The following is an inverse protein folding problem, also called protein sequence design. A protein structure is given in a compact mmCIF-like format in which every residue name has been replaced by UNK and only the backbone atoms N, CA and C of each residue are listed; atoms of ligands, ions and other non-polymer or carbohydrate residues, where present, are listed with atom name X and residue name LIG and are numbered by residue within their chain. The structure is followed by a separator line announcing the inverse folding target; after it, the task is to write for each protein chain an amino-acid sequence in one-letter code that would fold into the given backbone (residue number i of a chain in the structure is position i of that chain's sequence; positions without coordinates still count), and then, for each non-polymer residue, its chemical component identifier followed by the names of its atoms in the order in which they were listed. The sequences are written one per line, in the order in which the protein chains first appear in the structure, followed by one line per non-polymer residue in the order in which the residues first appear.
data_IF_225836342646
#
_entry.id   IF_225836342646
#
_cell.length_a   1.000
_cell.length_b   1.000
_cell.length_c   1.000
_cell.angle_alpha   90.00
_cell.angle_beta   90.00
_cell.angle_gamma   90.00
#
_symmetry.space_group_name_H-M   'P 1'
#
loop_
_entity.id
_entity.type
_entity.pdbx_description
1 polymer ?
#
# COMPACT_ATOMS: atom_id res chain seq x y z
N UNK A 1 12.03 40.78 30.37
CA UNK A 1 12.26 39.87 31.10
C UNK A 1 10.78 39.18 31.69
N UNK A 2 10.08 38.54 31.05
CA UNK A 2 8.62 38.14 31.35
C UNK A 2 7.81 37.08 30.60
N UNK A 3 8.66 36.63 29.52
CA UNK A 3 8.15 35.24 29.00
C UNK A 3 8.83 34.23 28.58
N UNK A 4 10.09 33.91 29.67
CA UNK A 4 10.79 32.96 30.02
C UNK A 4 10.25 32.07 30.81
N UNK A 5 9.82 32.36 32.00
CA UNK A 5 9.21 31.96 33.76
C UNK A 5 7.85 31.32 33.19
N UNK A 6 7.28 31.33 32.42
CA UNK A 6 6.08 30.61 31.85
C UNK A 6 5.99 29.17 31.11
N UNK A 7 7.17 28.90 30.83
CA UNK A 7 7.69 27.58 29.80
C UNK A 7 8.37 26.44 31.30
N UNK A 8 9.34 27.46 31.83
CA UNK A 8 9.41 26.77 32.76
C UNK A 8 8.83 25.98 34.22
N UNK A 9 7.23 26.78 33.97
CA UNK A 9 6.52 26.21 35.13
C UNK A 9 5.85 25.09 34.54
N UNK A 10 5.72 24.77 33.19
CA UNK A 10 4.62 23.95 32.39
C UNK A 10 5.79 22.63 32.76
N UNK A 11 6.90 22.52 32.60
CA UNK A 11 7.84 21.37 32.72
C UNK A 11 8.32 21.39 33.88
N UNK A 12 8.11 21.94 35.14
CA UNK A 12 8.15 21.57 36.50
C UNK A 12 7.03 20.95 36.98
N UNK A 13 5.62 21.01 36.16
CA UNK A 13 4.56 20.35 37.03
C UNK A 13 4.36 18.73 36.72
N UNK A 14 5.33 18.04 35.97
CA UNK A 14 5.01 17.02 35.55
C UNK A 14 5.58 15.95 36.54
N UNK A 15 6.50 16.10 37.22
CA UNK A 15 7.28 15.58 37.96
C UNK A 15 6.84 15.20 39.35
N UNK A 16 5.61 15.69 39.85
CA UNK A 16 5.42 15.34 41.18
C UNK A 16 4.16 14.55 41.00
N UNK A 17 4.26 13.04 40.49
CA UNK A 17 3.42 11.99 40.63
C UNK A 17 4.18 10.99 41.89
N UNK A 18 3.41 11.60 43.39
CA UNK A 18 4.33 10.38 44.53
C UNK A 18 3.66 9.41 43.64
N UNK A 19 4.99 8.31 43.57
CA UNK A 19 5.06 7.05 43.93
C UNK A 19 3.87 6.20 44.83
N UNK A 20 3.10 6.17 44.89
CA UNK A 20 2.03 5.36 46.10
C UNK A 20 2.80 3.82 45.87
N UNK A 21 3.44 3.32 46.63
CA UNK A 21 3.90 2.14 46.40
C UNK A 21 2.74 1.28 46.76
N UNK A 22 2.62 0.37 45.51
CA UNK A 22 1.00 -0.67 45.46
C UNK A 22 1.71 -1.74 46.38
N UNK A 23 1.02 -2.34 47.55
CA UNK A 23 0.76 -3.04 48.06
C UNK A 23 1.35 -4.32 46.87
N UNK A 24 2.33 -5.22 47.38
CA UNK A 24 2.17 -7.06 46.63
C UNK A 24 1.07 -7.43 46.98
N UNK A 25 0.28 -7.37 46.20
CA UNK A 25 -0.82 -8.61 45.84
C UNK A 25 -0.37 -9.38 44.44
N UNK A 26 -0.06 -10.32 45.33
CA UNK A 26 0.95 -11.44 43.91
C UNK A 26 -0.09 -11.85 43.19
N UNK A 27 -0.73 -11.06 42.51
CA UNK A 27 -1.77 -11.41 41.24
C UNK A 27 -0.34 -12.60 40.14
N UNK A 28 -0.22 -13.61 40.57
CA UNK A 28 0.29 -14.72 39.23
C UNK A 28 -0.82 -14.27 38.03
N UNK A 29 -0.02 -13.56 37.38
CA UNK A 29 -0.73 -13.24 35.87
C UNK A 29 0.06 -14.51 34.93
N UNK A 30 -0.61 -15.55 34.86
CA UNK A 30 -0.96 -16.57 34.15
C UNK A 30 -2.30 -16.28 33.23
N UNK A 31 -1.60 -15.69 32.12
CA UNK A 31 -1.86 -15.48 30.69
C UNK A 31 -0.53 -15.67 29.48
N UNK A 32 -0.19 -16.26 29.42
CA UNK A 32 1.06 -16.64 28.35
C UNK A 32 0.38 -16.77 27.05
N UNK A 33 -0.72 -17.23 26.88
CA UNK A 33 -1.24 -17.17 25.67
C UNK A 33 -2.38 -16.19 25.01
N UNK A 34 -3.03 -15.58 25.26
CA UNK A 34 -3.66 -14.35 25.45
C UNK A 34 -3.00 -12.78 24.47
N UNK A 35 -1.63 -12.40 25.38
CA UNK A 35 -1.07 -11.70 25.27
C UNK A 35 -0.13 -11.60 23.71
N UNK A 36 0.12 -12.61 23.74
CA UNK A 36 0.79 -12.85 21.97
C UNK A 36 -0.32 -12.70 21.16
N UNK A 37 -1.54 -13.24 21.21
CA UNK A 37 -1.88 -13.14 19.81
C UNK A 37 -2.75 -11.99 20.21
N UNK A 38 -3.20 -11.04 21.04
CA UNK A 38 -3.37 -9.49 20.94
C UNK A 38 -2.16 -8.76 20.47
N UNK A 39 -0.80 -9.22 20.55
CA UNK A 39 0.23 -8.52 20.24
C UNK A 39 0.10 -8.76 18.36
N UNK A 40 0.29 -9.49 18.13
CA UNK A 40 0.04 -10.36 16.65
C UNK A 40 -1.28 -9.27 16.02
N UNK A 41 -2.37 -9.21 16.55
CA UNK A 41 -3.38 -8.93 16.05
C UNK A 41 -3.25 -7.33 15.81
N UNK A 42 -2.15 -6.61 16.79
CA UNK A 42 -2.05 -5.16 16.98
C UNK A 42 -0.60 -5.24 15.74
N UNK A 43 0.00 -6.08 15.58
CA UNK A 43 1.24 -5.97 15.01
C UNK A 43 0.60 -6.02 13.12
N UNK A 44 -0.63 -7.02 13.18
CA UNK A 44 -1.25 -6.78 12.01
C UNK A 44 -2.45 -5.24 11.69
N UNK A 45 -2.31 -4.80 12.52
CA UNK A 45 -3.13 -3.90 12.61
C UNK A 45 -4.36 -3.73 13.06
N UNK A 46 -5.05 -4.87 13.62
CA UNK A 46 -6.18 -4.96 14.66
C UNK A 46 -6.00 -5.06 15.88
N UNK A 47 -7.00 -4.52 16.13
CA UNK A 47 -7.71 -3.86 17.67
C UNK A 47 -8.85 -5.23 17.87
N UNK A 48 -8.60 -6.67 17.94
CA UNK A 48 -9.58 -7.21 18.32
C UNK A 48 -10.45 -7.31 19.33
N UNK A 49 -12.02 -7.54 19.08
CA UNK A 49 -12.79 -7.32 20.72
C UNK A 49 -13.94 -9.17 20.06
N UNK A 50 -15.00 -9.08 20.99
CA UNK A 50 -15.72 -10.28 21.23
C UNK A 50 -16.20 -10.28 19.68
N UNK A 51 -16.41 -9.42 18.81
CA UNK A 51 -16.96 -9.59 17.53
C UNK A 51 -16.53 -8.85 16.37
N UNK A 52 -15.92 -8.26 16.81
CA UNK A 52 -14.82 -6.94 15.63
C UNK A 52 -13.86 -7.17 15.74
N UNK A 53 -12.75 -6.94 14.47
CA UNK A 53 -11.50 -6.70 14.81
C UNK A 53 -11.51 -5.25 14.24
N UNK A 54 -11.22 -4.33 14.92
CA UNK A 54 -11.16 -2.90 14.69
C UNK A 54 -10.13 -2.36 13.64
N UNK A 55 -9.91 -2.33 12.49
CA UNK A 55 -8.83 -1.79 11.79
C UNK A 55 -8.39 -0.59 12.09
N UNK A 56 -6.99 -0.53 12.52
CA UNK A 56 -6.12 0.83 12.87
C UNK A 56 -5.92 1.37 12.09
N UNK A 57 -5.67 0.81 10.83
CA UNK A 57 -5.56 2.00 9.46
C UNK A 57 -6.83 3.18 9.41
N UNK A 58 -8.14 3.26 9.87
CA UNK A 58 -8.61 4.30 9.44
C UNK A 58 -8.57 5.38 10.67
N UNK A 59 -7.90 4.90 11.94
CA UNK A 59 -7.77 5.90 12.73
C UNK A 59 -7.58 7.40 12.68
N UNK A 60 -6.20 7.27 11.80
CA UNK A 60 -5.53 8.59 11.59
C UNK A 60 -5.14 8.24 10.65
N UNK A 61 -4.84 9.57 9.67
CA UNK A 61 -4.34 9.33 7.79
C UNK A 61 -3.86 11.03 8.45
N UNK A 62 -3.09 11.53 7.28
CA UNK A 62 -3.10 12.70 6.82
C UNK A 62 -2.36 12.76 5.12
N UNK A 63 -3.28 13.44 4.13
CA UNK A 63 -2.88 13.54 3.15
C UNK A 63 -3.01 15.02 2.65
N UNK A 64 -2.19 15.67 1.43
CA UNK A 64 -2.86 17.30 1.28
C UNK A 64 -4.08 17.82 0.56
N UNK A 65 -4.75 16.02 0.28
CA UNK A 65 -6.29 16.45 -0.54
C UNK A 65 -7.32 16.38 0.78
N UNK A 66 -7.41 15.46 1.63
CA UNK A 66 -8.25 15.78 2.82
C UNK A 66 -7.68 16.05 3.62
N UNK A 67 -6.55 16.84 4.09
CA UNK A 67 -5.87 17.21 5.18
C UNK A 67 -5.95 16.27 6.39
N UNK A 68 -6.03 16.43 7.40
CA UNK A 68 -6.32 15.32 8.63
C UNK A 68 -7.41 14.45 8.16
N UNK A 69 -7.48 12.89 8.21
CA UNK A 69 -8.53 11.82 7.91
C UNK A 69 -8.29 10.44 9.18
N UNK A 70 -10.01 11.28 9.63
CA UNK A 70 -9.92 10.15 10.96
C UNK A 70 -10.91 9.64 10.94
N UNK A 71 -11.28 8.02 11.53
CA UNK A 71 -12.48 7.25 11.11
C UNK A 71 -12.24 6.07 11.93
N UNK A 72 -12.94 5.18 11.47
CA UNK A 72 -13.33 3.83 12.43
C UNK A 72 -13.52 2.89 11.00
N UNK A 73 -13.29 1.95 11.24
CA UNK A 73 -13.40 0.57 10.46
C UNK A 73 -12.93 -0.76 11.31
N UNK A 74 -13.19 -1.42 10.59
CA UNK A 74 -13.19 -2.80 11.05
C UNK A 74 -13.87 -4.18 10.36
N UNK A 75 -13.74 -5.47 10.50
CA UNK A 75 -14.22 -6.34 10.03
C UNK A 75 -14.71 -7.20 11.05
N UNK A 76 -15.63 -7.57 10.85
CA UNK A 76 -16.59 -8.82 12.40
C UNK A 76 -15.36 -10.33 12.12
N UNK A 77 -15.77 -10.75 13.34
CA UNK A 77 -15.13 -12.17 13.15
C UNK A 77 -15.57 -13.43 13.11
N UNK A 78 -14.98 -14.79 13.33
CA UNK A 78 -15.47 -15.69 13.74
C UNK A 78 -16.50 -16.20 14.85
N UNK A 79 -16.11 -15.56 16.20
CA UNK A 79 -16.84 -15.19 16.81
C UNK A 79 -18.54 -14.69 16.49
N UNK A 80 -18.34 -13.63 15.73
CA UNK A 80 -19.55 -12.91 15.34
C UNK A 80 -20.34 -14.14 13.98
N UNK A 81 -19.39 -14.70 13.43
CA UNK A 81 -20.61 -15.60 12.38
C UNK A 81 -19.07 -16.41 12.05
N UNK A 82 -19.07 -17.73 11.76
CA UNK A 82 -18.07 -18.56 10.95
C UNK A 82 -18.56 -18.66 9.34
N UNK A 83 -20.01 -18.26 8.85
CA UNK A 83 -20.60 -18.30 7.81
C UNK A 83 -20.23 -16.24 7.00
N UNK A 84 -20.72 -15.62 8.10
CA UNK A 84 -20.64 -14.41 7.63
C UNK A 84 -20.23 -13.29 7.84
N UNK A 85 -19.23 -12.42 7.09
CA UNK A 85 -18.51 -11.38 7.60
C UNK A 85 -19.38 -9.98 7.14
N UNK A 86 -19.03 -8.94 7.72
CA UNK A 86 -19.75 -7.39 7.78
C UNK A 86 -18.03 -7.08 7.79
N UNK A 87 -18.01 -6.07 6.33
CA UNK A 87 -16.27 -5.00 6.22
C UNK A 87 -16.93 -3.95 5.75
N UNK A 88 -16.63 -2.89 6.76
CA UNK A 88 -17.11 -1.44 6.90
C UNK A 88 -16.17 -0.97 7.48
N UNK A 89 -16.17 0.53 6.92
CA UNK A 89 -15.75 2.09 7.47
C UNK A 89 -16.08 3.32 6.99
N UNK A 90 -16.08 4.17 8.00
CA UNK A 90 -16.44 5.44 7.85
C UNK A 90 -15.39 6.32 8.50
N UNK A 91 -14.96 7.58 7.51
CA UNK A 91 -13.46 8.20 7.81
C UNK A 91 -14.26 9.55 7.53
N UNK A 92 -13.48 10.74 7.96
CA UNK A 92 -13.99 12.36 7.38
C UNK A 92 -12.39 12.78 7.43
N UNK A 93 -12.70 13.42 6.60
CA UNK A 93 -11.54 13.97 5.90
C UNK A 93 -12.12 15.66 6.26
N UNK A 94 -10.83 16.76 7.20
CA UNK A 94 -11.11 17.71 7.61
C UNK A 94 -10.91 19.05 6.47
N UNK A 95 -10.21 18.53 5.36
CA UNK A 95 -10.19 19.90 4.14
C UNK A 95 -10.62 20.03 3.29
N UNK A 96 -11.05 18.58 2.88
CA UNK A 96 -12.12 18.25 1.98
C UNK A 96 -13.70 18.25 2.28
N UNK A 97 -13.86 18.63 3.77
CA UNK A 97 -15.18 17.90 4.51
C UNK A 97 -16.02 17.50 3.88
N UNK A 98 -15.80 15.97 3.67
CA UNK A 98 -16.39 14.86 3.11
C UNK A 98 -16.13 14.00 4.17
N UNK A 99 -17.47 13.21 4.17
CA UNK A 99 -17.30 11.60 4.43
C UNK A 99 -16.89 10.47 3.46
N UNK A 100 -16.15 9.39 4.05
CA UNK A 100 -15.73 8.79 2.99
C UNK A 100 -16.40 7.16 3.54
N UNK A 101 -16.56 6.09 2.95
CA UNK A 101 -17.12 4.87 3.46
C UNK A 101 -17.20 3.85 2.47
N UNK A 102 -16.72 2.48 3.30
CA UNK A 102 -17.26 1.08 2.78
C UNK A 102 -17.85 1.06 3.76
N UNK A 103 -19.21 0.06 2.85
CA UNK A 103 -20.24 -1.03 3.52
C UNK A 103 -20.17 -2.12 2.68
N UNK A 104 -19.81 -3.18 3.49
CA UNK A 104 -20.29 -4.44 2.87
C UNK A 104 -20.14 -5.61 3.67
N UNK A 105 -19.77 -6.85 2.87
CA UNK A 105 -19.77 -7.77 3.59
C UNK A 105 -19.93 -9.50 2.63
N UNK A 106 -19.82 -10.50 3.48
CA UNK A 106 -19.48 -11.62 1.96
C UNK A 106 -20.14 -13.10 3.18
N UNK A 107 -20.51 -13.76 2.48
CA UNK A 107 -21.07 -14.95 2.84
C UNK A 107 -19.97 -16.43 2.35
N UNK A 108 -19.24 -17.06 3.18
CA UNK A 108 -19.01 -18.01 2.82
C UNK A 108 -19.69 -19.28 2.11
N UNK A 109 -19.93 -19.50 0.73
CA UNK A 109 -20.32 -20.91 0.25
C UNK A 109 -19.50 -21.81 0.42
N UNK A 110 -18.73 -22.10 0.84
CA UNK A 110 -17.68 -23.47 0.44
C UNK A 110 -16.64 -23.03 2.11
N UNK A 111 -16.62 -23.85 2.82
CA UNK A 111 -15.46 -23.57 3.98
C UNK A 111 -14.39 -24.13 3.90
N UNK A 112 -14.23 -25.78 2.64
CA UNK A 112 -13.09 -26.15 2.61
C UNK A 112 -12.25 -25.49 1.18
N UNK A 113 -12.42 -25.11 0.65
CA UNK A 113 -12.20 -24.02 -0.45
C UNK A 113 -12.28 -22.35 -0.08
N UNK A 114 -12.57 -21.95 0.74
CA UNK A 114 -12.55 -20.70 1.20
C UNK A 114 -13.79 -20.09 0.35
N UNK A 115 -14.88 -20.19 -0.08
CA UNK A 115 -14.93 -19.97 -1.15
C UNK A 115 -16.06 -18.76 -0.48
N UNK A 116 -15.56 -17.55 -0.77
CA UNK A 116 -16.72 -16.35 -0.37
C UNK A 116 -17.46 -15.94 -1.69
N UNK A 117 -18.96 -15.24 -1.57
CA UNK A 117 -19.47 -14.40 -2.21
C UNK A 117 -19.69 -13.13 -1.49
N UNK A 118 -19.01 -11.88 -2.06
CA UNK A 118 -19.07 -10.43 -1.43
C UNK A 118 -19.59 -10.14 -2.23
N UNK A 119 -19.99 -8.98 -1.59
CA UNK A 119 -20.69 -7.35 -2.11
C UNK A 119 -20.45 -5.85 -1.12
N UNK A 120 -19.79 -5.27 -1.85
CA UNK A 120 -19.31 -4.07 -1.65
C UNK A 120 -19.89 -2.81 -2.10
N UNK A 121 -19.90 -1.75 -0.90
CA UNK A 121 -20.14 -0.48 -2.09
C UNK A 121 -19.03 0.54 -1.07
N UNK A 122 -18.21 1.58 -1.48
CA UNK A 122 -17.23 1.99 -1.60
C UNK A 122 -17.54 3.23 -2.70
N UNK A 123 -17.43 4.15 -1.37
CA UNK A 123 -17.18 5.83 -1.75
C UNK A 123 -16.22 6.36 -1.06
N UNK A 124 -14.44 6.71 -1.63
CA UNK A 124 -13.36 6.72 -1.17
C UNK A 124 -12.16 7.97 -2.27
N UNK A 125 -11.61 8.00 -1.62
CA UNK A 125 -10.20 8.38 -2.81
C UNK A 125 -9.45 7.51 -3.50
N UNK A 126 -8.78 7.22 -4.44
CA UNK A 126 -7.64 6.41 -4.67
C UNK A 126 -6.76 7.50 -5.76
N UNK A 127 -5.36 6.77 -5.64
CA UNK A 127 -3.93 7.16 -6.20
C UNK A 127 -4.39 6.71 -8.13
N UNK A 128 -4.41 7.78 -8.62
CA UNK A 128 -4.46 8.16 -9.79
C UNK A 128 -3.14 7.04 -10.70
N UNK A 129 -3.54 6.04 -11.25
CA UNK A 129 -2.18 5.52 -12.27
C UNK A 129 -1.59 4.24 -10.81
N UNK A 130 -2.18 4.32 -9.56
CA UNK A 130 -1.78 2.81 -8.87
C UNK A 130 -2.50 1.93 -9.42
N UNK A 131 -1.88 0.42 -8.88
CA UNK A 131 -2.56 -0.83 -9.67
C UNK A 131 -2.30 -1.77 -8.08
N UNK A 132 -3.36 -2.23 -8.05
CA UNK A 132 -3.46 -3.39 -7.11
C UNK A 132 -4.14 -4.18 -7.64
N UNK A 133 -3.31 -5.71 -7.07
CA UNK A 133 -4.19 -7.12 -7.39
C UNK A 133 -5.36 -6.93 -6.17
N UNK A 134 -6.55 -7.70 -6.53
CA UNK A 134 -7.78 -8.26 -5.85
C UNK A 134 -6.60 -9.37 -4.87
N UNK A 135 -6.46 -10.09 -5.40
CA UNK A 135 -5.63 -10.86 -4.35
C UNK A 135 -4.27 -10.71 -3.32
N UNK A 136 -3.98 -9.32 -3.19
CA UNK A 136 -3.42 -9.12 -2.24
C UNK A 136 -3.23 -8.58 -1.18
N UNK A 137 -2.76 -9.49 -0.42
CA UNK A 137 -2.85 -9.54 1.52
C UNK A 137 -3.00 -8.22 2.05
N UNK A 138 -3.19 -8.07 3.07
CA UNK A 138 -3.37 -6.94 3.44
C UNK A 138 -2.14 -6.30 4.04
N UNK A 139 -1.81 -5.27 3.34
CA UNK A 139 0.01 -4.50 4.19
C UNK A 139 -0.89 -3.66 5.09
N UNK A 140 -0.09 -3.54 6.94
CA UNK A 140 -0.36 -2.80 7.87
C UNK A 140 0.75 -1.92 7.83
N UNK A 141 0.71 -0.71 8.02
CA UNK A 141 1.23 0.54 8.26
C UNK A 141 1.05 1.42 9.20
N UNK A 142 1.26 1.91 10.32
CA UNK A 142 1.08 2.96 11.12
C UNK A 142 1.37 4.59 10.51
N UNK A 143 1.72 4.28 9.68
CA UNK A 143 2.68 5.85 8.99
C UNK A 143 2.94 5.13 7.23
N UNK A 144 1.96 6.08 6.34
CA UNK A 144 1.93 5.63 5.29
C UNK A 144 2.41 6.94 4.45
N UNK A 145 4.13 7.80 4.77
CA UNK A 145 4.59 8.34 4.57
C UNK A 145 4.27 8.81 3.06
N UNK A 146 3.96 7.79 2.33
CA UNK A 146 3.89 8.82 -0.01
C UNK A 146 2.99 9.15 0.55
N UNK A 147 1.36 9.01 1.46
CA UNK A 147 0.18 9.79 1.22
C UNK A 147 0.41 10.59 1.34
N UNK A 148 1.38 11.29 2.07
CA UNK A 148 1.74 12.65 2.88
C UNK A 148 2.09 13.87 1.27
N UNK A 149 2.26 13.23 0.64
CA UNK A 149 2.65 13.46 -1.19
C UNK A 149 1.82 13.25 -2.50
N UNK A 150 0.98 12.51 -2.26
CA UNK A 150 0.58 12.30 -3.16
C UNK A 150 -0.75 13.22 -3.63
N UNK A 151 -0.73 13.91 -5.06
CA UNK A 151 -1.27 15.04 -5.32
C UNK A 151 -2.78 14.73 -6.21
N UNK A 152 -2.53 13.46 -6.98
CA UNK A 152 -3.19 13.04 -7.96
C UNK A 152 -4.57 12.00 -7.51
N UNK A 153 -5.26 12.24 -6.62
CA UNK A 153 -6.73 11.53 -6.30
C UNK A 153 -7.58 11.81 -7.21
N UNK A 154 -8.50 10.84 -7.60
CA UNK A 154 -9.65 11.14 -7.99
C UNK A 154 -10.59 9.92 -6.67
N UNK A 155 -12.04 10.48 -6.73
CA UNK A 155 -13.11 9.96 -6.08
C UNK A 155 -13.69 9.08 -7.10
N UNK A 156 -13.56 7.56 -6.34
CA UNK A 156 -13.69 6.49 -6.91
C UNK A 156 -15.17 6.14 -6.23
N UNK A 157 -16.52 5.80 -6.61
CA UNK A 157 -17.93 5.51 -6.30
C UNK A 157 -17.95 4.07 -6.72
N UNK A 158 -17.80 3.15 -6.16
CA UNK A 158 -18.13 1.99 -6.94
C UNK A 158 -18.89 0.54 -5.92
N UNK A 159 -19.93 0.39 -6.66
CA UNK A 159 -20.33 -1.18 -6.45
C UNK A 159 -19.89 -2.43 -6.58
N UNK A 160 -19.56 -3.10 -5.83
CA UNK A 160 -18.76 -4.07 -6.44
C UNK A 160 -19.66 -6.11 -5.64
N UNK A 161 -19.27 -6.87 -6.38
CA UNK A 161 -19.76 -8.03 -6.16
C UNK A 161 -18.59 -9.16 -6.78
N UNK A 162 -17.83 -10.07 -6.10
CA UNK A 162 -16.64 -10.43 -5.69
C UNK A 162 -16.74 -12.16 -5.31
N UNK A 163 -16.07 -12.87 -6.61
CA UNK A 163 -16.14 -14.24 -5.70
C UNK A 163 -14.59 -14.62 -5.42
N UNK A 164 -14.43 -14.85 -4.05
CA UNK A 164 -13.12 -15.35 -3.61
C UNK A 164 -12.73 -16.84 -3.15
N UNK A 165 -11.86 -17.56 -4.12
CA UNK A 165 -11.59 -19.29 -4.07
C UNK A 165 -10.18 -19.44 -3.76
N UNK A 166 -10.03 -20.38 -3.19
CA UNK A 166 -9.19 -21.22 -3.06
C UNK A 166 -8.84 -22.94 -3.32
N UNK A 167 -8.74 -22.62 -4.53
CA UNK A 167 -8.16 -23.94 -5.70
C UNK A 167 -7.76 -24.52 -4.80
N UNK A 168 -6.42 -24.27 -3.93
CA UNK A 168 -5.73 -25.22 -3.00
C UNK A 168 -5.26 -24.58 -2.74
N UNK A 169 -4.29 -24.96 -1.11
CA UNK A 169 -3.22 -23.56 -0.44
C UNK A 169 -2.27 -22.93 -1.05
N UNK A 170 -1.74 -23.48 -2.49
CA UNK A 170 -0.94 -22.48 -3.24
C UNK A 170 -1.65 -21.91 -4.33
N UNK A 171 -2.78 -21.83 -4.52
CA UNK A 171 -3.60 -21.11 -5.91
C UNK A 171 -4.85 -20.69 -5.19
N UNK A 172 -4.64 -19.29 -4.92
CA UNK A 172 -6.24 -18.67 -4.09
C UNK A 172 -6.59 -17.53 -5.89
N UNK A 173 -7.52 -17.67 -6.04
CA UNK A 173 -8.42 -16.68 -7.15
C UNK A 173 -9.40 -15.90 -6.59
N UNK A 174 -9.89 -14.38 -6.94
CA UNK A 174 -10.86 -13.59 -6.90
C UNK A 174 -11.40 -13.43 -8.30
N UNK A 175 -12.47 -13.16 -8.52
CA UNK A 175 -13.26 -12.91 -9.24
C UNK A 175 -14.28 -11.69 -9.04
N UNK A 176 -14.30 -10.70 -9.95
CA UNK A 176 -14.49 -9.81 -9.38
C UNK A 176 -15.93 -9.18 -10.84
N UNK A 177 -16.90 -8.16 -10.39
CA UNK A 177 -17.40 -7.54 -11.42
C UNK A 177 -17.61 -5.94 -10.13
N UNK A 178 -17.69 -5.00 -11.02
CA UNK A 178 -18.04 -3.61 -10.66
C UNK A 178 -18.82 -2.52 -11.13
N UNK A 179 -19.32 -1.72 -10.92
CA UNK A 179 -19.42 -0.54 -11.57
C UNK A 179 -19.34 0.41 -11.05
N UNK A 180 -18.24 1.52 -11.55
CA UNK A 180 -17.63 2.71 -10.77
C UNK A 180 -18.01 3.66 -11.39
N UNK A 181 -18.41 5.35 -10.76
CA UNK A 181 -18.13 6.31 -11.40
C UNK A 181 -17.01 7.14 -10.34
N UNK A 182 -16.41 7.37 -11.42
CA UNK A 182 -15.26 8.32 -11.64
C UNK A 182 -14.37 9.70 -11.44
N UNK A 183 -13.98 10.45 -10.56
CA UNK A 183 -14.12 11.86 -10.68
C UNK A 183 -12.22 12.14 -10.57
N UNK A 184 -11.93 12.41 -11.49
CA UNK A 184 -10.66 12.93 -11.02
C UNK A 184 -10.50 14.47 -10.02
N UNK A 185 -9.70 14.87 -9.19
CA UNK A 185 -9.89 15.68 -8.14
C UNK A 185 -8.99 16.75 -8.62
N UNK A 186 -8.81 16.77 -9.90
CA UNK A 186 -7.62 17.45 -10.30
C UNK A 186 -8.21 18.14 -11.82
N UNK A 187 -7.34 19.22 -12.52
CA UNK A 187 -7.78 19.71 -13.34
C UNK A 187 -7.59 18.72 -14.72
N UNK A 188 -8.19 17.79 -15.30
CA UNK A 188 -7.81 16.68 -16.29
C UNK A 188 -9.27 16.11 -17.02
N UNK A 189 -9.12 15.93 -18.24
CA UNK A 189 -9.98 15.76 -19.06
C UNK A 189 -9.48 14.59 -20.54
N UNK A 190 -10.13 13.78 -20.35
CA UNK A 190 -9.90 12.59 -21.30
C UNK A 190 -10.76 12.94 -22.57
N UNK A 191 -9.81 12.84 -23.74
CA UNK A 191 -10.51 13.22 -24.84
C UNK A 191 -10.59 11.94 -25.87
N UNK A 192 -11.72 11.78 -26.32
CA UNK A 192 -11.92 10.65 -27.19
C UNK A 192 -13.40 10.85 -28.36
N UNK A 193 -12.80 10.62 -28.69
CA UNK A 193 -13.65 11.05 -30.46
C UNK A 193 -14.40 12.19 -30.51
N UNK A 194 -13.66 13.26 -30.03
CA UNK A 194 -14.06 14.55 -30.03
C UNK A 194 -14.98 15.10 -28.53
N UNK A 195 -15.29 13.94 -28.39
CA UNK A 195 -15.88 14.25 -26.93
C UNK A 195 -15.05 14.43 -25.64
N UNK A 196 -15.12 15.13 -24.97
CA UNK A 196 -14.44 15.81 -23.56
C UNK A 196 -14.86 15.07 -21.84
N UNK A 197 -14.00 13.79 -21.75
CA UNK A 197 -14.63 13.23 -21.02
C UNK A 197 -13.96 13.73 -19.34
N UNK A 198 -14.69 14.31 -18.56
CA UNK A 198 -14.29 14.67 -17.05
C UNK A 198 -14.27 13.63 -15.74
N UNK A 199 -15.98 12.92 -16.23
CA UNK A 199 -16.13 11.93 -15.41
C UNK A 199 -16.30 10.23 -16.41
N UNK A 200 -15.99 9.09 -15.16
CA UNK A 200 -16.23 8.23 -16.19
C UNK A 200 -17.01 7.15 -15.22
N UNK A 201 -17.81 6.89 -16.65
CA UNK A 201 -18.69 5.61 -15.65
C UNK A 201 -17.60 4.58 -16.42
N UNK A 202 -18.14 3.34 -15.55
CA UNK A 202 -16.76 2.10 -15.53
C UNK A 202 -17.29 0.77 -15.32
N UNK A 203 -17.62 -0.45 -15.79
CA UNK A 203 -18.22 -1.53 -15.69
C UNK A 203 -17.10 -2.29 -15.87
N UNK A 204 -16.28 -3.02 -14.74
CA UNK A 204 -15.09 -3.92 -14.56
C UNK A 204 -15.52 -4.93 -14.39
N UNK A 205 -14.94 -6.34 -15.46
CA UNK A 205 -14.83 -7.31 -15.20
C UNK A 205 -13.34 -7.77 -14.81
N UNK A 206 -12.90 -8.46 -13.57
CA UNK A 206 -11.63 -8.99 -12.88
C UNK A 206 -11.35 -10.25 -12.64
N UNK A 207 -10.18 -10.92 -12.95
CA UNK A 207 -9.97 -12.13 -12.44
C UNK A 207 -8.33 -11.86 -12.18
N UNK A 208 -8.24 -12.00 -10.80
CA UNK A 208 -7.15 -11.98 -10.24
C UNK A 208 -6.55 -13.55 -9.80
N UNK A 209 -4.94 -14.18 -9.63
CA UNK A 209 -4.82 -15.20 -9.16
C UNK A 209 -3.49 -14.83 -8.52
N UNK A 210 -3.28 -15.35 -7.64
CA UNK A 210 -2.07 -15.65 -6.82
C UNK A 210 -1.85 -17.24 -6.59
N UNK A 211 -0.65 -17.35 -7.32
CA UNK A 211 -0.12 -18.74 -6.89
C UNK A 211 1.32 -18.81 -6.67
N UNK A 212 1.44 -19.13 -5.34
CA UNK A 212 2.82 -19.50 -4.57
C UNK A 212 3.16 -21.05 -4.43
N UNK A 213 3.16 -22.13 -5.52
CA UNK A 213 3.86 -23.23 -6.16
C UNK A 213 4.73 -23.86 -4.69
N UNK A 214 6.27 -23.18 -4.63
CA UNK A 214 7.01 -23.97 -3.85
C UNK A 214 6.31 -23.95 -2.29
N UNK A 215 5.42 -22.85 -1.76
CA UNK A 215 4.81 -22.91 0.11
C UNK A 215 4.34 -24.14 0.46
N UNK A 216 4.78 -24.80 1.14
CA UNK A 216 4.40 -25.97 2.22
C UNK A 216 3.11 -25.29 2.74
N UNK A 217 2.66 -26.03 3.38
CA UNK A 217 1.24 -25.86 4.45
C UNK A 217 1.35 -27.65 4.90
N UNK A 218 0.42 -26.91 6.15
CA UNK A 218 0.46 -28.01 7.00
C UNK A 218 -1.04 -27.71 7.54
N UNK A 219 -1.99 -28.60 7.51
CA UNK A 219 -3.25 -28.33 8.41
C UNK A 219 -3.44 -28.84 10.08
N UNK A 220 -2.98 -27.25 10.42
CA UNK A 220 -3.28 -27.85 12.11
C UNK A 220 -4.73 -27.26 12.50
N UNK A 221 -5.69 -27.76 13.20
CA UNK A 221 -7.00 -27.56 13.86
C UNK A 221 -7.81 -27.00 12.82
N UNK A 222 -8.08 -27.76 11.41
CA UNK A 222 -8.70 -27.41 10.77
C UNK A 222 -8.31 -25.80 9.39
N UNK A 223 -7.27 -25.27 10.24
CA UNK A 223 -6.56 -24.62 9.30
C UNK A 223 -5.07 -24.66 8.72
N UNK A 224 -4.70 -24.11 7.68
CA UNK A 224 -4.02 -24.09 6.68
C UNK A 224 -2.71 -22.98 7.28
N UNK A 225 -1.85 -23.85 7.69
CA UNK A 225 -1.07 -22.99 8.60
C UNK A 225 0.65 -22.86 7.84
N UNK A 226 1.26 -22.32 7.49
CA UNK A 226 2.22 -22.14 6.49
C UNK A 226 4.06 -22.75 6.91
N UNK A 227 4.03 -24.08 6.38
CA UNK A 227 5.39 -24.37 7.46
C UNK A 227 6.47 -24.13 6.94
N UNK A 228 6.70 -23.94 5.51
CA UNK A 228 7.96 -22.76 4.86
C UNK A 228 7.67 -21.96 3.50
N UNK A 229 7.84 -20.72 3.96
CA UNK A 229 7.53 -20.02 2.68
C UNK A 229 8.20 -20.12 2.28
N UNK A 230 8.19 -20.24 0.65
CA UNK A 230 8.89 -20.24 -0.49
C UNK A 230 8.96 -19.44 -1.60
N UNK A 231 9.55 -19.68 -2.49
CA UNK A 231 9.83 -18.46 -3.24
C UNK A 231 10.19 -18.97 -4.95
N UNK A 232 9.75 -18.42 -6.12
CA UNK A 232 9.10 -17.43 -6.51
C UNK A 232 7.34 -17.40 -6.20
N UNK A 233 7.08 -16.47 -6.00
CA UNK A 233 5.52 -16.20 -6.01
C UNK A 233 5.23 -15.25 -6.87
N UNK A 234 3.61 -15.77 -7.37
CA UNK A 234 3.16 -15.28 -8.72
C UNK A 234 2.14 -14.62 -8.18
N UNK A 235 1.50 -13.31 -8.49
CA UNK A 235 0.30 -12.50 -8.86
C UNK A 235 0.05 -12.75 -10.79
N UNK A 236 -1.10 -12.38 -10.58
CA UNK A 236 -1.44 -12.57 -12.12
C UNK A 236 -2.97 -11.88 -12.24
N UNK A 237 -2.98 -10.65 -12.81
CA UNK A 237 -4.92 -10.21 -12.86
C UNK A 237 -5.19 -9.36 -14.34
N UNK A 238 -6.17 -9.98 -15.16
CA UNK A 238 -6.70 -9.46 -15.88
C UNK A 238 -8.34 -9.04 -15.76
N UNK A 239 -7.98 -7.70 -16.25
CA UNK A 239 -8.81 -6.65 -16.06
C UNK A 239 -9.97 -6.43 -17.61
N UNK A 240 -11.29 -6.07 -17.51
CA UNK A 240 -12.01 -5.61 -18.90
C UNK A 240 -12.59 -4.63 -18.54
N UNK A 241 -12.61 -3.47 -19.16
CA UNK A 241 -14.17 -2.62 -19.17
C UNK A 241 -14.78 -2.87 -20.54
N UNK A 242 -16.01 -2.83 -19.94
CA UNK A 242 -17.06 -3.13 -20.87
C UNK A 242 -17.83 -2.22 -21.35
N UNK A 243 -17.44 -1.38 -22.08
CA UNK A 243 -18.28 -0.12 -22.56
C UNK A 243 -20.06 -0.31 -23.21
N UNK A 244 -20.60 0.37 -22.64
CA UNK A 244 -21.93 0.46 -22.73
C UNK A 244 -22.88 -0.40 -21.84
N UNK A 245 -22.25 -1.57 -20.90
CA UNK A 245 -22.56 -2.38 -19.65
C UNK A 245 -22.74 -1.43 -18.08
N UNK A 246 -24.06 -1.15 -18.09
CA UNK A 246 -24.40 -0.11 -17.25
C UNK A 246 -23.40 1.20 -17.80
N UNK A 247 -23.83 1.94 -18.40
CA UNK A 247 -23.72 3.33 -19.07
C UNK A 247 -21.96 3.86 -19.31
N UNK A 248 -21.20 2.44 -19.23
CA UNK A 248 -19.62 2.74 -19.30
C UNK A 248 -19.19 3.30 -20.12
N UNK A 249 -18.35 4.04 -20.05
CA UNK A 249 -18.12 4.75 -21.33
C UNK A 249 -17.21 4.69 -22.16
N UNK A 250 -16.55 3.36 -21.69
CA UNK A 250 -14.50 3.22 -22.30
C UNK A 250 -14.76 1.42 -22.51
N UNK A 251 -14.07 0.96 -23.67
CA UNK A 251 -13.56 -0.24 -24.01
C UNK A 251 -12.35 -0.53 -23.60
N UNK A 252 -12.10 -1.02 -22.58
CA UNK A 252 -10.13 -1.13 -22.28
C UNK A 252 -9.87 -2.37 -21.63
N UNK A 253 -8.84 -2.98 -21.85
CA UNK A 253 -8.47 -4.53 -21.16
C UNK A 253 -6.70 -4.20 -20.29
N UNK A 254 -6.49 -4.19 -19.45
CA UNK A 254 -5.59 -4.39 -18.43
C UNK A 254 -4.74 -5.92 -17.97
N UNK A 255 -3.72 -6.19 -18.33
CA UNK A 255 -3.20 -7.43 -17.66
C UNK A 255 -1.86 -6.74 -16.88
N UNK A 256 -2.06 -6.99 -15.65
CA UNK A 256 -1.05 -6.92 -14.57
C UNK A 256 -0.28 -8.37 -14.15
N UNK A 257 1.07 -8.15 -14.07
CA UNK A 257 1.66 -9.39 -13.41
C UNK A 257 2.95 -8.87 -12.05
N UNK A 258 2.73 -9.89 -11.68
CA UNK A 258 3.70 -9.17 -10.30
C UNK A 258 4.36 -10.99 -9.91
N UNK A 259 5.91 -10.65 -10.21
CA UNK A 259 6.88 -11.61 -9.53
C UNK A 259 7.53 -11.48 -8.16
N UNK A 260 7.58 -12.52 -7.23
CA UNK A 260 8.48 -11.90 -6.26
C UNK A 260 9.17 -13.03 -5.79
N UNK A 261 10.60 -12.56 -5.70
CA UNK A 261 11.75 -13.92 -5.68
C UNK A 261 12.40 -13.68 -4.30
N UNK A 262 13.28 -14.31 -3.82
CA UNK A 262 13.94 -14.23 -2.56
C UNK A 262 14.94 -15.47 -2.25
N UNK A 263 16.46 -15.00 -2.33
CA UNK A 263 17.48 -15.46 -1.94
C UNK A 263 17.88 -15.34 -0.86
N UNK A 264 17.62 -17.00 -0.09
CA UNK A 264 18.50 -17.00 1.47
C UNK A 264 19.72 -17.23 1.31
N UNK A 265 20.88 -16.54 1.32
CA UNK A 265 21.91 -16.79 1.69
C UNK A 265 22.98 -17.07 2.71
N UNK A 266 22.59 -17.02 3.46
CA UNK A 266 22.68 -17.53 5.55
C UNK A 266 21.08 -17.30 6.12
N UNK A 267 21.41 -16.98 7.14
CA UNK A 267 19.94 -16.66 8.20
C UNK A 267 19.93 -15.53 8.29
N UNK A 268 20.52 -14.71 8.44
CA UNK A 268 20.78 -13.10 8.55
C UNK A 268 21.15 -12.26 7.02
N UNK A 269 21.50 -13.12 6.14
CA UNK A 269 21.49 -12.33 4.44
C UNK A 269 20.62 -13.13 3.56
N UNK A 270 20.19 -12.02 2.64
CA UNK A 270 19.17 -12.58 1.32
C UNK A 270 19.20 -11.48 0.88
N UNK A 271 18.58 -12.00 -0.37
CA UNK A 271 17.94 -10.83 -2.04
C UNK A 271 17.00 -10.76 -2.18
N UNK A 272 16.18 -10.24 -2.39
CA UNK A 272 14.59 -10.02 -2.67
C UNK A 272 14.67 -9.34 -4.06
N UNK A 273 14.01 -10.08 -5.42
CA UNK A 273 13.97 -9.34 -6.08
C UNK A 273 12.05 -9.30 -6.47
N UNK A 274 11.57 -8.51 -6.87
CA UNK A 274 10.50 -8.08 -7.55
C UNK A 274 10.43 -7.35 -8.78
N UNK A 275 9.74 -7.95 -9.66
CA UNK A 275 9.02 -8.03 -10.82
C UNK A 275 7.78 -7.54 -10.91
N UNK A 276 7.35 -6.09 -11.42
CA UNK A 276 5.64 -6.37 -11.70
C UNK A 276 5.74 -5.45 -13.37
N UNK A 277 4.61 -6.00 -14.05
CA UNK A 277 4.30 -5.65 -15.23
C UNK A 277 3.31 -5.12 -15.36
N UNK A 278 2.59 -4.26 -16.26
CA UNK A 278 1.50 -3.76 -16.67
C UNK A 278 0.99 -3.80 -18.28
N UNK A 279 0.35 -3.97 -18.86
CA UNK A 279 -0.39 -3.46 -19.83
C UNK A 279 -1.63 -2.81 -20.19
N UNK A 280 -2.16 -1.69 -20.47
CA UNK A 280 -3.32 -1.70 -20.68
C UNK A 280 -3.71 -1.28 -22.16
N UNK A 281 -4.71 -2.01 -22.71
CA UNK A 281 -4.98 -1.57 -24.39
C UNK A 281 -6.03 -1.38 -24.41
N UNK A 282 -6.84 -0.54 -25.52
CA UNK A 282 -8.20 0.15 -25.59
C UNK A 282 -8.08 1.69 -24.92
N UNK A 283 -9.29 2.32 -25.26
CA UNK A 283 -9.45 3.71 -24.16
C UNK A 283 -9.61 3.71 -23.17
N UNK A 284 -8.42 3.91 -22.38
CA UNK A 284 -8.03 4.49 -20.98
C UNK A 284 -8.06 5.07 -20.62
N UNK A 285 -8.74 5.93 -19.42
CA UNK A 285 -8.06 7.57 -18.68
C UNK A 285 -7.01 7.06 -17.56
N UNK A 286 -6.10 8.14 -17.87
CA UNK A 286 -5.29 8.15 -16.99
C UNK A 286 -5.06 7.58 -15.52
N UNK A 287 -6.87 8.16 -15.18
CA UNK A 287 -7.06 7.25 -13.47
C UNK A 287 -6.94 5.20 -13.60
N UNK A 288 -6.50 5.11 -14.47
CA UNK A 288 -6.92 3.83 -14.88
C UNK A 288 -5.17 2.97 -15.76
N UNK A 289 -4.36 3.80 -16.01
CA UNK A 289 -3.08 3.49 -15.88
C UNK A 289 -2.45 3.41 -15.26
N UNK A 290 -1.00 3.44 -14.80
CA UNK A 290 -0.04 2.87 -14.35
C UNK A 290 1.19 4.26 -14.39
N UNK A 291 1.61 4.40 -13.02
CA UNK A 291 2.75 5.10 -12.44
C UNK A 291 3.59 3.95 -11.79
N UNK A 292 4.89 4.55 -11.97
CA UNK A 292 6.02 3.34 -11.29
C UNK A 292 6.04 3.45 -10.11
N UNK A 293 5.19 3.86 -9.19
CA UNK A 293 5.26 4.06 -7.49
C UNK A 293 6.38 4.99 -6.97
N UNK A 294 6.21 6.39 -7.94
CA UNK A 294 7.01 7.36 -7.02
C UNK A 294 7.30 7.65 -5.87
N UNK A 295 8.01 7.94 -5.22
CA UNK A 295 8.10 8.63 -3.82
C UNK A 295 8.91 10.25 -3.65
N UNK A 296 9.11 11.02 -4.73
CA UNK A 296 9.69 12.10 -4.54
C UNK A 296 9.11 13.16 -4.73
N UNK A 297 9.37 14.22 -3.58
CA UNK A 297 8.68 15.40 -3.57
C UNK A 297 9.28 16.65 -4.56
N UNK A 298 8.81 17.33 -5.73
CA UNK A 298 9.59 18.64 -6.37
C UNK A 298 9.96 19.87 -5.68
N UNK A 299 10.28 19.77 -4.30
CA UNK A 299 10.89 20.78 -4.02
C UNK A 299 12.26 21.26 -3.89
N UNK A 300 13.10 22.41 -3.78
CA UNK A 300 14.04 22.69 -4.09
C UNK A 300 15.20 21.99 -3.34
N UNK A 301 14.93 21.91 -2.50
CA UNK A 301 16.29 21.40 -1.90
C UNK A 301 16.12 19.80 -1.10
N UNK A 302 16.86 18.99 -1.05
CA UNK A 302 16.98 17.60 0.07
C UNK A 302 16.00 17.60 1.09
N UNK A 303 16.66 18.58 2.02
CA UNK A 303 15.88 18.74 3.37
C UNK A 303 14.71 19.27 3.08
N UNK A 304 13.91 19.89 2.18
CA UNK A 304 12.40 20.18 2.30
C UNK A 304 12.17 18.56 1.63
N UNK A 305 12.95 17.86 0.81
CA UNK A 305 12.44 16.16 0.29
C UNK A 305 12.11 15.00 1.21
N UNK A 306 12.93 15.75 2.05
CA UNK A 306 12.92 14.84 3.14
C UNK A 306 11.70 14.48 3.56
N UNK A 307 11.19 12.53 3.38
CA UNK A 307 10.10 11.98 3.84
C UNK A 307 10.75 10.52 4.60
N UNK A 308 10.24 9.58 4.47
CA UNK A 308 10.05 8.07 5.20
C UNK A 308 10.35 7.56 3.49
N UNK A 309 11.41 6.50 3.09
CA UNK A 309 11.39 5.81 2.30
C UNK A 309 9.88 4.72 2.34
N UNK A 310 9.64 4.47 0.68
CA UNK A 310 8.21 3.23 0.54
C UNK A 310 9.22 1.95 0.74
N UNK A 311 8.12 0.56 0.34
CA UNK A 311 8.76 -0.26 0.54
C UNK A 311 9.19 -0.97 -0.78
N UNK A 312 8.83 -0.34 -1.54
CA UNK A 312 8.87 -0.73 -2.99
C UNK A 312 8.57 0.40 -3.93
N UNK A 313 9.38 1.66 -3.60
CA UNK A 313 8.69 2.91 -4.53
C UNK A 313 10.29 3.35 -4.95
N UNK A 314 10.22 3.94 -6.15
CA UNK A 314 11.32 4.82 -6.29
C UNK A 314 11.61 6.50 -5.43
N UNK A 315 12.74 6.34 -4.93
CA UNK A 315 12.98 7.34 -4.01
C UNK A 315 13.03 8.43 -4.34
N UNK A 316 13.63 8.35 -5.65
CA UNK A 316 14.58 9.33 -6.38
C UNK A 316 13.33 10.32 -7.55
N UNK A 317 12.16 9.32 -7.69
CA UNK A 317 11.57 9.54 -9.10
C UNK A 317 9.76 10.99 -8.47
N UNK A 318 9.83 11.55 -9.06
CA UNK A 318 9.11 12.86 -8.28
C UNK A 318 7.59 12.29 -8.78
N UNK A 319 6.59 12.74 -7.92
CA UNK A 319 5.19 11.97 -8.35
C UNK A 319 4.74 12.73 -9.39
N UNK A 320 3.95 11.70 -10.04
CA UNK A 320 2.95 12.45 -11.33
C UNK A 320 4.29 12.60 -12.56
N UNK A 321 5.64 12.02 -12.42
CA UNK A 321 6.16 12.74 -13.56
C UNK A 321 6.32 11.94 -14.53
N UNK A 322 6.02 10.53 -14.67
CA UNK A 322 5.06 9.78 -15.51
C UNK A 322 4.41 8.58 -14.73
N UNK A 323 3.62 8.70 -16.34
CA UNK A 323 2.55 7.39 -16.41
C UNK A 323 2.52 6.70 -17.52
N UNK A 324 2.41 5.73 -17.55
CA UNK A 324 2.43 4.67 -18.88
C UNK A 324 1.06 4.01 -19.16
N UNK A 325 1.46 3.58 -20.75
CA UNK A 325 0.40 2.15 -20.68
C UNK A 325 0.41 0.77 -20.69
N UNK A 326 2.10 0.74 -20.97
CA UNK A 326 2.59 -0.18 -20.98
C UNK A 326 3.71 -0.42 -19.79
N UNK A 327 4.22 -0.69 -18.64
CA UNK A 327 5.58 -0.27 -17.92
C UNK A 327 6.14 -2.41 -17.46
N UNK A 328 7.01 -2.13 -16.74
CA UNK A 328 7.96 -3.02 -16.31
C UNK A 328 8.94 -2.22 -15.01
N UNK A 329 8.83 -3.07 -13.90
CA UNK A 329 9.81 -2.50 -12.73
C UNK A 329 10.61 -3.83 -12.42
N UNK A 330 11.51 -3.81 -11.74
CA UNK A 330 12.55 -4.35 -11.07
C UNK A 330 12.79 -3.74 -10.06
N UNK A 331 12.56 -4.03 -9.06
CA UNK A 331 13.35 -3.83 -7.58
C UNK A 331 14.41 -4.93 -6.69
N UNK A 332 15.53 -4.59 -6.84
CA UNK A 332 16.16 -5.65 -6.18
C UNK A 332 16.43 -5.07 -4.96
N UNK A 333 16.60 -5.93 -4.03
CA UNK A 333 17.39 -5.44 -2.40
C UNK A 333 18.27 -6.55 -1.80
N UNK A 334 19.25 -6.37 -1.67
CA UNK A 334 20.02 -7.13 -1.16
C UNK A 334 20.40 -6.78 0.52
N UNK A 335 19.95 -7.21 1.58
CA UNK A 335 20.25 -7.51 2.62
C UNK A 335 21.59 -7.72 3.45
N UNK A 336 22.30 -7.22 3.73
CA UNK A 336 23.26 -7.73 4.14
C UNK A 336 23.54 -8.07 5.83
N UNK A 337 24.36 -8.97 6.27
CA UNK A 337 24.18 -9.06 7.90
C UNK A 337 24.40 -8.16 8.35
N UNK A 338 23.63 -8.10 9.72
CA UNK A 338 23.80 -6.81 10.40
C UNK A 338 24.92 -6.86 11.05
N UNK A 339 25.47 -5.33 11.70
CA UNK A 339 26.46 -5.87 12.05
C UNK A 339 26.62 -5.76 13.52
N UNK A 340 27.02 -6.36 14.40
CA UNK A 340 27.07 -6.39 15.74
C UNK A 340 28.07 -5.58 16.56
N UNK A 341 27.51 -4.05 16.81
CA UNK A 341 28.13 -3.37 17.43
C UNK A 341 28.21 -3.24 18.98
N UNK A 342 27.22 -3.41 19.30
CA UNK A 342 26.65 -3.46 20.53
C UNK A 342 25.37 -4.45 21.52
N UNK A 343 25.02 -4.71 22.01
CA UNK A 343 23.82 -5.40 22.46
C UNK A 343 22.47 -4.07 22.13
N UNK A 344 21.57 -4.66 21.16
CA UNK A 344 20.58 -3.27 21.15
C UNK A 344 20.55 -2.51 19.82
N UNK A 345 22.11 -2.22 19.07
CA UNK A 345 22.38 -1.92 17.98
C UNK A 345 22.99 -2.94 17.32
N UNK A 346 22.63 -3.08 16.40
CA UNK A 346 22.48 -3.69 15.38
C UNK A 346 22.49 -3.35 13.62
N UNK A 347 22.71 -2.48 13.34
CA UNK A 347 22.44 -1.80 12.07
C UNK A 347 22.45 -2.67 11.09
N UNK A 348 21.80 -2.66 9.97
CA UNK A 348 21.84 -3.68 9.26
C UNK A 348 21.84 -2.54 7.66
N UNK A 349 22.94 -3.24 7.04
CA UNK A 349 22.89 -2.31 5.05
C UNK A 349 22.17 -3.07 4.62
N UNK A 350 21.37 -2.47 3.73
CA UNK A 350 20.40 -2.87 2.38
C UNK A 350 20.78 -2.23 1.28
N UNK A 351 21.48 -2.79 0.47
CA UNK A 351 22.09 -2.65 -0.96
C UNK A 351 20.54 -2.11 -1.88
N UNK A 352 20.14 -1.49 -2.44
CA UNK A 352 19.07 -1.16 -3.58
C UNK A 352 19.44 -0.82 -4.70
N UNK A 353 18.77 -1.80 -5.85
CA UNK A 353 18.57 -1.21 -6.99
C UNK A 353 17.34 -1.28 -7.82
N UNK A 354 17.04 -0.18 -8.63
CA UNK A 354 15.66 0.21 -9.06
C UNK A 354 15.55 0.25 -10.73
N UNK A 355 14.52 -0.65 -11.55
CA UNK A 355 14.78 -0.32 -12.90
C UNK A 355 13.04 0.16 -13.37
N UNK A 356 13.22 0.97 -14.14
CA UNK A 356 11.39 0.85 -14.62
C UNK A 356 11.61 1.10 -16.50
N UNK A 357 11.13 0.67 -17.03
CA UNK A 357 10.98 1.01 -18.09
C UNK A 357 9.54 0.60 -18.71
N UNK A 358 8.74 1.61 -19.45
CA UNK A 358 7.58 1.93 -19.94
C UNK A 358 7.44 2.88 -20.97
N UNK A 359 6.16 3.00 -21.43
CA UNK A 359 5.67 3.81 -22.25
C UNK A 359 4.23 4.28 -22.60
N UNK A 360 3.33 5.05 -23.17
CA UNK A 360 2.81 5.46 -23.87
C UNK A 360 1.75 5.58 -24.97
N UNK A 361 0.67 5.24 -25.68
CA UNK A 361 0.16 5.37 -26.64
C UNK A 361 -0.98 6.74 -26.53
N UNK A 362 -1.16 7.75 -27.39
CA UNK A 362 -2.33 8.40 -27.49
C UNK A 362 -2.20 9.62 -26.14
N UNK A 363 -1.11 10.00 -26.09
CA UNK A 363 -0.97 10.68 -25.12
C UNK A 363 -1.48 12.44 -25.24
N UNK A 364 -2.07 12.38 -26.44
CA UNK A 364 -2.66 13.97 -26.53
C UNK A 364 -4.08 13.83 -26.40
N UNK A 365 -4.89 12.39 -26.21
CA UNK A 365 -6.17 12.05 -25.45
C UNK A 365 -5.76 12.56 -23.75
N UNK A 366 -5.01 13.01 -23.39
CA UNK A 366 -5.32 13.30 -22.01
C UNK A 366 -4.30 14.85 -21.97
N UNK A 367 -5.22 15.34 -21.51
CA UNK A 367 -5.53 17.07 -21.61
C UNK A 367 -5.23 17.65 -20.33
N UNK A 368 -5.45 18.87 -19.66
CA UNK A 368 -4.98 19.34 -19.06
C UNK A 368 -4.59 19.30 -17.64
N UNK A 369 -3.29 18.15 -18.22
CA UNK A 369 -2.23 17.44 -17.18
C UNK A 369 -0.76 17.42 -17.90
N UNK A 370 0.22 17.43 -17.06
CA UNK A 370 1.50 17.54 -17.77
C UNK A 370 1.96 16.28 -17.12
N UNK A 371 2.68 15.44 -17.75
CA UNK A 371 3.70 14.20 -17.61
C UNK A 371 4.56 13.23 -18.21
N UNK A 372 5.65 13.11 -18.21
CA UNK A 372 6.30 12.01 -18.89
C UNK A 372 6.05 10.55 -19.56
N UNK A 373 6.85 9.57 -20.37
CA UNK A 373 6.91 8.23 -20.26
C UNK A 373 8.31 7.72 -19.95
N UNK A 374 8.33 6.08 -19.27
CA UNK A 374 9.94 5.58 -18.79
C UNK A 374 10.21 5.00 -20.96
N UNK A 375 9.96 5.63 -21.35
CA UNK A 375 10.71 5.37 -22.75
C UNK A 375 12.06 4.61 -22.78
N UNK A 376 12.80 5.77 -22.40
CA UNK A 376 14.55 5.77 -22.21
C UNK A 376 14.98 4.73 -20.93
N UNK A 377 14.14 3.92 -20.08
CA UNK A 377 14.24 3.43 -18.68
C UNK A 377 15.01 4.49 -17.49
N UNK A 378 14.18 4.04 -16.41
CA UNK A 378 14.76 5.05 -15.25
C UNK A 378 15.40 4.46 -14.33
N UNK A 379 16.29 4.62 -14.22
CA UNK A 379 17.55 3.68 -13.10
C UNK A 379 17.73 4.55 -11.80
N UNK A 380 17.39 3.78 -10.46
CA UNK A 380 18.19 4.26 -9.02
C UNK A 380 18.94 3.45 -8.53
N UNK A 381 19.63 3.80 -7.84
CA UNK A 381 20.49 2.63 -7.08
C UNK A 381 20.92 3.20 -5.83
N UNK A 382 21.21 2.75 -4.52
CA UNK A 382 21.46 3.19 -3.46
C UNK A 382 21.56 2.49 -2.08
N UNK A 383 21.44 2.96 -0.69
CA UNK A 383 21.68 2.04 0.31
C UNK A 383 20.86 2.63 1.10
N UNK A 384 20.16 1.47 2.10
CA UNK A 384 19.18 1.62 3.33
C UNK A 384 20.25 1.19 4.51
N UNK A 385 20.16 1.93 5.45
CA UNK A 385 20.93 2.11 7.22
C UNK A 385 19.93 1.73 7.75
N UNK A 386 18.91 0.59 8.55
CA UNK A 386 18.04 -0.02 8.67
C UNK A 386 18.65 -0.06 10.17
N UNK A 387 17.62 -0.24 11.49
CA UNK A 387 17.93 -0.38 12.85
C UNK A 387 18.85 0.28 13.27
N UNK A 388 18.99 1.58 13.14
CA UNK A 388 19.54 2.70 13.62
C UNK A 388 19.17 2.71 15.18
N UNK A 389 17.34 2.94 15.56
CA UNK A 389 17.53 3.56 16.78
C UNK A 389 15.67 3.21 16.79
N UNK A 390 15.05 2.16 17.90
CA UNK A 390 14.21 2.18 17.76
C UNK A 390 13.35 1.59 16.53
N UNK A 391 14.04 0.68 15.47
CA UNK A 391 13.44 0.65 13.99
C UNK A 391 13.58 1.74 13.18
N UNK A 392 14.14 2.70 13.17
CA UNK A 392 13.96 3.73 12.22
C UNK A 392 15.75 3.55 12.11
N UNK A 393 15.66 4.04 10.08
CA UNK A 393 17.01 4.01 10.10
C UNK A 393 16.57 4.90 8.69
N UNK A 394 17.86 5.09 7.84
CA UNK A 394 18.04 6.54 6.84
C UNK A 394 18.35 5.41 5.28
N UNK A 395 17.60 6.06 4.62
CA UNK A 395 17.97 5.72 2.84
C UNK A 395 18.64 6.96 2.09
N UNK A 396 19.24 6.20 1.21
CA UNK A 396 20.12 7.11 0.42
C UNK A 396 19.90 6.78 -1.16
N UNK A 397 19.39 7.11 -2.16
CA UNK A 397 18.97 6.87 -3.83
C UNK A 397 19.64 8.11 -4.46
N UNK A 398 19.73 7.41 -5.65
CA UNK A 398 20.62 8.25 -6.41
C UNK A 398 20.30 7.93 -7.94
N UNK A 399 19.44 8.58 -8.75
CA UNK A 399 18.98 8.46 -10.21
C UNK A 399 19.99 8.55 -10.89
N UNK A 400 20.01 8.13 -12.23
CA UNK A 400 21.15 8.05 -13.19
C UNK A 400 20.76 7.37 -14.51
N UNK A 401 21.46 7.72 -15.71
CA UNK A 401 20.61 7.16 -16.91
C UNK A 401 19.90 8.43 -17.73
N UNK A 402 18.97 7.75 -18.39
CA UNK A 402 17.90 8.23 -19.19
C UNK A 402 17.20 9.62 -19.32
N UNK A 403 16.68 9.18 -17.62
CA UNK A 403 16.41 10.53 -17.04
C UNK A 403 17.23 11.17 -15.79
N UNK A 404 18.51 11.00 -15.80
CA UNK A 404 19.39 12.17 -14.97
C UNK A 404 18.85 13.75 -15.16
N UNK A 405 18.69 14.67 -14.09
CA UNK A 405 18.32 15.44 -14.17
C UNK A 405 19.75 16.29 -13.82
N UNK A 406 19.55 18.03 -14.60
CA UNK A 406 20.53 18.76 -14.79
C UNK A 406 21.56 18.82 -13.53
N UNK A 407 20.55 19.25 -12.45
CA UNK A 407 20.99 19.66 -10.93
C UNK A 407 21.42 18.17 -10.05
N UNK A 408 23.13 18.06 -10.06
CA UNK A 408 23.04 16.51 -8.90
C UNK A 408 21.99 16.38 -7.78
N UNK A 409 21.87 17.26 -7.13
CA UNK A 409 20.79 17.39 -5.91
C UNK A 409 19.57 17.15 -6.29
N UNK A 410 18.86 17.32 -7.76
CA UNK A 410 17.68 16.77 -8.22
C UNK A 410 17.89 15.68 -8.23
N UNK A 411 19.22 14.75 -8.31
CA UNK A 411 19.03 13.03 -8.36
C UNK A 411 18.96 12.09 -7.00
N UNK A 412 19.34 13.33 -6.00
CA UNK A 412 19.56 12.07 -5.05
C UNK A 412 18.13 12.47 -4.25
N UNK A 413 17.60 11.26 -3.11
CA UNK A 413 16.71 11.51 -2.02
C UNK A 413 17.31 10.60 -0.64
N UNK A 414 17.50 11.49 0.41
CA UNK A 414 17.79 11.18 1.79
C UNK A 414 16.50 11.35 2.41
N UNK A 415 16.33 9.69 3.06
CA UNK A 415 15.30 9.62 3.78
C UNK A 415 15.28 9.10 4.69
N UNK A 416 14.28 8.96 5.82
CA UNK A 416 14.51 7.89 7.05
C UNK A 416 13.53 6.48 6.76
N UNK A 417 14.15 5.41 6.83
CA UNK A 417 13.30 4.03 7.10
C UNK A 417 12.70 3.93 8.47
N UNK A 418 11.46 3.43 8.43
CA UNK A 418 10.97 2.46 9.61
C UNK A 418 10.53 1.16 9.68
N UNK A 419 11.22 0.55 10.20
CA UNK A 419 11.41 -1.26 9.97
C UNK A 419 10.79 -1.28 11.58
N UNK A 420 9.81 -1.89 12.11
CA UNK A 420 9.45 -2.51 13.33
C UNK A 420 9.20 -4.26 13.16
N UNK A 421 10.57 -4.94 13.55
CA UNK A 421 10.06 -6.24 13.65
C UNK A 421 9.82 -6.50 14.92
N UNK A 422 8.28 -7.27 14.97
CA UNK A 422 7.49 -7.09 15.93
C UNK A 422 7.83 -8.42 16.48
#
# INVERSE_FOLDING_TARGET
MGKHLIFILFFSLCINLTAQTPKEETLKVSDTTKSTELLKQLGNGFFPTKIWNFDLRYLVKFNQYEGFRTGLGGVTNDSFSKRFRIDSYVVYGFADDRFKYKIGGGVLLNPETKTWLNLYYNDDLQETGSSTFLTDGRMFSFFEPRLLNIELFHKHITSTVSIEHEINPRLYTETQFAVSNVEPTYNYSYVLNGENFEQFEMSTATVSVQWDPFTEFETIDGKNEITKDAFPKFSFQYTKNLKNVFDANFNFSKVDFKAIHKIKHNKDSYSTFRLSAGIARGDTPLTHLYHAYPNNNNKETILQRFSVAGINSFETMYFNEFFSDRFTTLIAKHYVKPFKIFKGFNPQLVLITRYAIGDMKNIDRHQNITFGTLDKGYTESGFELNKLLFGFGVSFAYRYGGYHLPKNEDNIAFKFTFNITL
#
